data_IF_580406215104
#
_entry.id   IF_580406215104
#
_cell.length_a   1.000
_cell.length_b   1.000
_cell.length_c   1.000
_cell.angle_alpha   90.00
_cell.angle_beta   90.00
_cell.angle_gamma   90.00
#
_symmetry.space_group_name_H-M   'P 1'
#
loop_
_entity.id
_entity.type
_entity.pdbx_description
1 polymer ?
#
# COMPACT_ATOMS: atom_id res chain seq x y z
N UNK A 1 84.51 -34.92 -27.64
CA UNK A 1 83.07 -34.35 -28.32
C UNK A 1 81.46 -34.92 -27.96
N UNK A 2 81.19 -33.65 -26.92
CA UNK A 2 79.72 -34.38 -26.78
C UNK A 2 79.13 -32.62 -27.03
N UNK A 3 77.80 -32.98 -27.16
CA UNK A 3 77.11 -31.78 -27.96
C UNK A 3 75.76 -32.17 -26.85
N UNK A 4 75.90 -30.71 -25.72
CA UNK A 4 74.98 -30.19 -24.90
C UNK A 4 73.57 -29.90 -25.49
N UNK A 5 72.13 -30.29 -25.52
CA UNK A 5 71.10 -30.15 -25.90
C UNK A 5 70.20 -29.01 -24.71
N UNK A 6 70.39 -28.01 -25.24
CA UNK A 6 69.44 -26.96 -23.81
C UNK A 6 68.32 -27.37 -24.53
N UNK A 7 67.12 -27.65 -23.43
CA UNK A 7 65.45 -27.90 -23.32
C UNK A 7 65.29 -26.46 -23.07
N UNK A 8 64.68 -25.80 -23.42
CA UNK A 8 63.56 -24.73 -23.09
C UNK A 8 62.72 -24.90 -22.81
N UNK A 9 62.45 -24.24 -21.22
CA UNK A 9 60.83 -24.33 -20.67
C UNK A 9 60.45 -22.98 -20.62
N UNK A 10 59.59 -23.01 -22.23
CA UNK A 10 58.48 -21.68 -21.96
C UNK A 10 57.36 -22.25 -20.66
N UNK A 11 57.52 -21.53 -19.98
CA UNK A 11 56.53 -21.25 -18.50
C UNK A 11 55.49 -20.25 -18.82
N UNK A 12 54.05 -20.88 -20.01
CA UNK A 12 53.20 -19.96 -19.93
C UNK A 12 52.22 -19.50 -19.19
N UNK A 13 52.10 -17.98 -18.54
CA UNK A 13 51.76 -17.96 -17.44
C UNK A 13 49.87 -17.50 -17.94
N UNK A 14 48.91 -18.31 -18.03
CA UNK A 14 47.67 -17.59 -17.74
C UNK A 14 46.95 -17.22 -17.10
N UNK A 15 46.77 -15.99 -17.72
CA UNK A 15 45.91 -14.54 -17.09
C UNK A 15 44.21 -14.86 -17.35
N UNK A 16 44.09 -15.69 -15.85
CA UNK A 16 42.39 -15.54 -16.39
C UNK A 16 41.82 -14.04 -15.54
N UNK A 17 41.20 -13.59 -16.81
CA UNK A 17 40.30 -12.30 -16.28
C UNK A 17 38.98 -12.84 -16.34
N UNK A 18 39.13 -12.36 -14.72
CA UNK A 18 38.06 -12.38 -13.96
C UNK A 18 36.72 -11.39 -14.36
N UNK A 19 35.87 -11.73 -15.78
CA UNK A 19 34.69 -10.75 -16.05
C UNK A 19 33.74 -10.56 -14.98
N UNK A 20 34.04 -9.38 -13.99
CA UNK A 20 32.92 -9.06 -12.79
C UNK A 20 31.75 -8.38 -14.16
N UNK A 21 30.29 -9.43 -13.52
CA UNK A 21 29.44 -9.38 -14.84
C UNK A 21 28.37 -8.20 -13.45
N UNK A 22 28.45 -6.73 -14.08
CA UNK A 22 27.71 -5.96 -12.98
C UNK A 22 26.08 -6.86 -12.46
N UNK A 23 25.89 -7.58 -11.30
CA UNK A 23 24.74 -7.71 -11.09
C UNK A 23 23.44 -6.92 -11.63
N UNK A 24 22.67 -7.16 -11.80
CA UNK A 24 21.41 -6.55 -12.33
C UNK A 24 20.66 -6.94 -11.20
N UNK A 25 20.62 -5.31 -10.49
CA UNK A 25 19.69 -5.59 -8.98
C UNK A 25 18.37 -5.08 -9.55
N UNK A 26 17.42 -6.19 -9.87
CA UNK A 26 15.94 -5.64 -10.02
C UNK A 26 15.76 -5.19 -8.81
N UNK A 27 15.41 -4.00 -8.62
CA UNK A 27 14.52 -3.39 -7.45
C UNK A 27 13.12 -4.47 -7.42
N UNK A 28 13.28 -5.19 -6.54
CA UNK A 28 11.90 -5.73 -6.03
C UNK A 28 10.65 -4.75 -5.92
N UNK A 29 9.82 -4.35 -6.68
CA UNK A 29 8.70 -3.68 -6.66
C UNK A 29 7.89 -4.70 -5.47
N UNK A 30 7.96 -4.07 -4.22
CA UNK A 30 7.75 -4.54 -3.18
C UNK A 30 6.15 -4.30 -3.42
N UNK A 31 5.39 -5.69 -3.59
CA UNK A 31 4.04 -6.32 -3.74
C UNK A 31 3.04 -5.33 -2.72
N UNK A 32 2.20 -4.66 -2.94
CA UNK A 32 0.94 -4.05 -2.58
C UNK A 32 0.15 -5.37 -1.82
N UNK A 33 0.49 -5.02 -0.38
CA UNK A 33 -0.35 -5.66 0.46
C UNK A 33 -1.32 -5.21 1.27
N UNK A 34 -2.13 -6.33 1.75
CA UNK A 34 -3.27 -5.50 2.93
C UNK A 34 -3.16 -4.63 4.09
N UNK A 35 -2.58 -5.08 4.90
CA UNK A 35 -1.75 -5.19 6.25
C UNK A 35 -0.89 -3.76 6.02
N UNK A 36 0.15 -3.99 5.08
CA UNK A 36 1.23 -2.32 4.84
C UNK A 36 0.37 -1.62 4.23
N UNK A 37 0.12 -1.61 3.21
CA UNK A 37 -0.63 -0.28 2.18
C UNK A 37 -2.07 -0.16 2.67
N UNK A 38 -2.84 -1.09 2.26
CA UNK A 38 -4.30 -0.69 2.09
C UNK A 38 -4.82 -0.69 3.51
N UNK A 39 -5.15 -1.34 4.65
CA UNK A 39 -5.37 -0.98 6.13
C UNK A 39 -5.18 -0.01 6.62
N UNK A 40 -4.24 0.58 6.43
CA UNK A 40 -3.57 2.05 7.17
C UNK A 40 -5.03 3.39 6.61
N UNK A 41 -5.15 3.06 4.95
CA UNK A 41 -6.10 3.65 4.12
C UNK A 41 -7.25 3.24 4.27
N UNK A 42 -7.80 2.10 4.59
CA UNK A 42 -9.09 1.64 5.56
C UNK A 42 -9.20 2.54 6.57
N UNK A 43 -8.34 2.36 7.59
CA UNK A 43 -8.75 3.27 8.72
C UNK A 43 -8.91 4.87 8.89
N UNK A 44 -8.22 5.53 8.26
CA UNK A 44 -8.43 6.73 8.00
C UNK A 44 -9.34 7.15 7.32
N UNK A 45 -9.79 6.20 5.98
CA UNK A 45 -10.88 6.97 5.36
C UNK A 45 -12.21 6.20 4.85
N UNK A 46 -12.32 4.94 5.58
CA UNK A 46 -13.44 4.16 5.70
C UNK A 46 -14.21 3.46 6.97
N UNK A 47 -13.24 2.97 7.97
CA UNK A 47 -13.69 2.64 9.10
C UNK A 47 -14.37 3.24 9.78
N UNK A 48 -14.17 5.14 10.04
CA UNK A 48 -14.84 5.85 10.29
C UNK A 48 -16.72 5.55 10.74
N UNK A 49 -17.00 5.47 9.27
CA UNK A 49 -18.25 4.81 8.50
C UNK A 49 -18.95 3.31 8.03
N UNK A 50 -17.84 3.01 8.21
CA UNK A 50 -17.58 1.22 7.78
C UNK A 50 -17.17 0.42 8.90
N UNK A 51 -17.78 0.32 9.54
CA UNK A 51 -17.25 -0.62 11.02
C UNK A 51 -18.77 -1.01 11.82
N UNK A 52 -18.76 -1.56 12.90
CA UNK A 52 -20.15 -2.20 13.56
C UNK A 52 -20.58 -0.66 14.39
N UNK A 53 -22.02 -0.90 14.20
CA UNK A 53 -22.71 0.88 14.80
C UNK A 53 -21.92 1.81 13.96
N UNK A 54 -21.22 2.02 12.56
CA UNK A 54 -21.33 2.45 12.01
C UNK A 54 -22.40 3.09 11.24
N UNK A 55 -22.29 4.25 10.55
CA UNK A 55 -23.51 4.45 9.26
C UNK A 55 -22.80 3.68 7.96
N UNK A 56 -22.02 3.20 7.58
CA UNK A 56 -21.65 2.21 6.71
C UNK A 56 -22.45 1.25 6.10
N UNK A 57 -22.83 0.39 5.64
CA UNK A 57 -24.16 -0.51 5.47
C UNK A 57 -22.89 -2.11 5.85
N UNK A 58 -21.91 -2.02 5.54
CA UNK A 58 -20.82 -2.84 5.82
C UNK A 58 -19.74 -2.49 6.56
N UNK A 59 -18.86 -3.72 7.44
CA UNK A 59 -18.21 -2.91 8.10
C UNK A 59 -16.77 -3.61 6.96
N UNK A 60 -15.55 -2.86 6.94
CA UNK A 60 -14.64 -3.08 6.16
C UNK A 60 -13.00 -2.67 7.14
N UNK A 61 -13.64 -3.14 8.43
CA UNK A 61 -12.46 -3.55 9.81
C UNK A 61 -11.29 -4.20 9.15
N UNK A 62 -11.60 -5.82 9.15
CA UNK A 62 -10.36 -6.84 8.83
C UNK A 62 -10.33 -6.74 7.64
N UNK A 63 -8.91 -8.10 7.10
CA UNK A 63 -8.86 -8.23 5.53
C UNK A 63 -10.03 -8.91 4.58
N UNK A 64 -10.73 -9.91 6.10
CA UNK A 64 -12.15 -11.16 5.58
C UNK A 64 -13.04 -10.17 5.42
N UNK A 65 -13.22 -8.57 5.94
CA UNK A 65 -13.97 -7.81 5.52
C UNK A 65 -13.87 -7.14 4.64
N UNK A 66 -12.80 -6.94 3.66
CA UNK A 66 -12.57 -5.73 2.77
C UNK A 66 -12.14 -6.28 1.83
N UNK A 67 -11.20 -7.57 1.83
CA UNK A 67 -11.18 -8.54 0.49
C UNK A 67 -12.02 -8.26 -0.81
N UNK A 68 -13.52 -9.19 -0.16
CA UNK A 68 -14.37 -9.69 -0.98
C UNK A 68 -14.98 -8.02 -1.52
N UNK A 69 -14.56 -7.05 -1.43
CA UNK A 69 -15.12 -6.01 -1.97
C UNK A 69 -13.87 -5.43 -2.47
N UNK A 70 -12.77 -5.46 -2.67
CA UNK A 70 -11.99 -4.73 -3.19
C UNK A 70 -11.99 -4.63 -4.92
N UNK A 71 -12.97 -4.97 -5.42
CA UNK A 71 -13.18 -4.65 -6.72
C UNK A 71 -14.66 -3.35 -6.46
N UNK A 72 -15.36 -3.39 -6.02
CA UNK A 72 -16.42 -2.48 -5.64
C UNK A 72 -15.21 -1.27 -4.88
N UNK A 73 -14.66 -1.17 -3.64
CA UNK A 73 -14.12 -0.44 -3.23
C UNK A 73 -13.24 0.65 -4.81
N UNK A 74 -12.25 -0.63 -4.96
CA UNK A 74 -11.47 0.14 -6.31
C UNK A 74 -12.22 1.07 -7.18
N UNK A 75 -13.93 0.41 -7.78
CA UNK A 75 -15.11 1.03 -8.57
C UNK A 75 -15.48 2.60 -7.69
N UNK A 76 -15.89 2.21 -6.67
CA UNK A 76 -16.00 3.62 -5.91
C UNK A 76 -15.20 4.74 -4.97
N UNK A 77 -13.53 4.51 -5.18
CA UNK A 77 -12.98 5.39 -4.82
C UNK A 77 -12.64 6.10 -6.37
N UNK A 78 -12.58 5.89 -7.48
CA UNK A 78 -11.88 6.15 -8.36
C UNK A 78 -12.80 6.83 -9.09
N UNK A 79 -14.44 7.06 -8.71
CA UNK A 79 -15.53 7.90 -9.04
C UNK A 79 -15.30 9.30 -8.21
N UNK A 80 -14.12 9.24 -7.69
CA UNK A 80 -13.89 10.86 -6.54
C UNK A 80 -14.93 11.91 -6.38
N UNK A 81 -15.15 12.81 -7.56
CA UNK A 81 -16.11 13.62 -7.44
C UNK A 81 -17.30 13.45 -7.59
N UNK A 82 -17.63 12.27 -8.18
CA UNK A 82 -18.75 11.99 -8.91
C UNK A 82 -19.87 11.51 -7.83
N UNK A 83 -21.45 11.41 -8.23
CA UNK A 83 -22.43 10.94 -7.32
C UNK A 83 -21.65 9.35 -6.89
N UNK A 84 -22.51 9.07 -5.53
CA UNK A 84 -21.76 7.84 -5.64
C UNK A 84 -20.24 7.06 -5.18
N UNK A 85 -19.60 8.11 -5.18
CA UNK A 85 -18.12 7.73 -4.25
C UNK A 85 -17.76 7.40 -3.35
N UNK A 86 -16.87 7.06 -2.80
CA UNK A 86 -16.36 6.78 -1.53
C UNK A 86 -14.74 6.96 -1.63
N UNK A 87 -13.84 7.86 -0.33
CA UNK A 87 -14.99 8.43 0.72
C UNK A 87 -16.43 9.05 -0.26
N UNK A 88 -17.63 9.34 0.82
CA UNK A 88 -19.11 10.12 0.65
C UNK A 88 -18.37 12.18 0.48
N UNK A 89 -18.95 12.82 -0.13
CA UNK A 89 -19.19 14.19 0.69
C UNK A 89 -17.37 14.77 0.40
N UNK A 90 -17.20 14.65 -1.14
CA UNK A 90 -16.24 15.71 -2.13
C UNK A 90 -16.17 17.06 -1.41
N UNK A 91 -14.55 17.22 -1.02
CA UNK A 91 -14.64 18.85 -0.60
C UNK A 91 -13.42 19.18 -1.88
N UNK A 92 -14.19 20.60 -2.39
CA UNK A 92 -13.30 21.57 -2.91
C UNK A 92 -12.43 21.42 -2.43
N UNK A 93 -10.81 21.86 -2.42
CA UNK A 93 -9.85 21.89 -1.68
C UNK A 93 -8.92 23.07 -2.50
N UNK A 94 -9.60 23.52 -3.98
CA UNK A 94 -8.97 24.95 -4.45
C UNK A 94 -9.65 26.20 -3.95
N UNK A 95 -10.87 26.11 -3.08
CA UNK A 95 -11.73 26.68 -2.62
C UNK A 95 -11.58 27.63 -0.84
N UNK A 96 -10.89 28.68 -0.34
CA UNK A 96 -11.18 28.76 0.47
C UNK A 96 -10.04 28.67 1.43
N UNK A 97 -10.72 27.78 2.59
CA UNK A 97 -9.98 26.98 3.43
C UNK A 97 -9.81 26.13 3.20
N UNK A 98 -7.92 25.21 2.67
CA UNK A 98 -7.90 23.72 2.07
C UNK A 98 -7.30 22.98 2.97
N UNK A 99 -7.16 22.95 4.29
CA UNK A 99 -6.77 21.96 5.36
C UNK A 99 -8.11 21.76 6.13
N UNK A 100 -8.46 20.35 5.68
CA UNK A 100 -9.76 20.53 6.60
C UNK A 100 -9.36 19.51 7.35
N UNK A 101 -9.32 19.27 8.82
CA UNK A 101 -9.85 18.20 9.89
C UNK A 101 -10.39 16.92 9.66
N UNK A 102 -9.67 15.97 10.51
CA UNK A 102 -10.10 14.73 9.79
C UNK A 102 -10.30 13.99 8.49
N UNK A 103 -9.79 14.91 6.86
CA UNK A 103 -10.02 14.75 5.76
C UNK A 103 -10.17 13.24 5.39
N UNK A 104 -11.17 12.56 4.63
CA UNK A 104 -11.07 11.38 4.70
C UNK A 104 -10.65 10.83 2.95
N UNK A 105 -10.34 12.32 2.46
CA UNK A 105 -10.24 11.91 0.75
C UNK A 105 -9.04 11.18 0.24
N UNK A 106 -9.10 10.93 -0.45
CA UNK A 106 -7.72 9.92 -1.08
C UNK A 106 -6.84 10.77 -2.09
N UNK A 107 -5.68 10.35 -1.84
CA UNK A 107 -4.94 10.76 -2.85
C UNK A 107 -4.80 10.02 -4.20
N UNK A 108 -3.92 11.04 -5.09
CA UNK A 108 -3.44 9.50 -6.76
C UNK A 108 -2.87 8.38 -6.50
N UNK A 109 -1.93 8.75 -5.26
CA UNK A 109 -1.33 7.84 -4.95
C UNK A 109 -1.97 6.37 -3.77
N UNK A 110 -2.72 6.73 -3.53
CA UNK A 110 -3.66 5.80 -2.23
C UNK A 110 -4.27 4.93 -3.36
N UNK A 111 -5.18 5.49 -4.16
CA UNK A 111 -5.86 5.32 -5.06
C UNK A 111 -5.26 4.67 -6.71
N UNK A 112 -3.79 4.51 -6.80
CA UNK A 112 -3.49 3.64 -7.39
C UNK A 112 -2.77 2.49 -6.73
N UNK A 113 -2.64 2.66 -5.18
CA UNK A 113 -2.61 1.23 -3.87
C UNK A 113 -3.86 0.24 -4.10
N UNK A 114 -4.73 1.03 -4.17
CA UNK A 114 -6.20 0.32 -3.99
C UNK A 114 -6.14 -0.45 -5.50
N UNK A 115 -6.19 0.14 -6.41
CA UNK A 115 -6.24 -0.24 -7.85
C UNK A 115 -5.04 -1.81 -7.91
N UNK A 116 -4.28 -1.38 -7.56
CA UNK A 116 -3.20 -2.31 -7.84
C UNK A 116 -3.42 -3.86 -6.93
N UNK A 117 -3.81 -3.42 -5.52
CA UNK A 117 -3.98 -4.33 -4.62
C UNK A 117 -5.02 -5.18 -5.25
N UNK A 118 -6.73 -4.33 -6.04
CA UNK A 118 -7.44 -5.25 -5.92
C UNK A 118 -7.53 -5.75 -7.41
N UNK A 119 -6.26 -5.52 -7.93
CA UNK A 119 -6.09 -6.39 -9.29
C UNK A 119 -5.08 -7.68 -9.44
N UNK A 120 -4.11 -7.50 -7.90
CA UNK A 120 -3.61 -8.38 -7.85
C UNK A 120 -4.02 -9.26 -6.80
N UNK A 121 -4.90 -9.81 -6.93
CA UNK A 121 -5.49 -11.06 -6.36
C UNK A 121 -5.54 -10.80 -4.81
N UNK A 122 -5.79 -9.23 -4.38
CA UNK A 122 -5.56 -9.09 -2.64
C UNK A 122 -5.11 -9.76 -1.67
N UNK A 123 -3.63 -9.37 -2.23
CA UNK A 123 -2.71 -10.21 -1.34
C UNK A 123 -2.75 -9.80 0.75
N UNK A 124 -2.98 -10.73 1.13
CA UNK A 124 -2.83 -10.23 3.10
C UNK A 124 -1.50 -9.75 3.49
N UNK A 125 -0.86 -10.17 2.97
CA UNK A 125 0.72 -9.67 3.67
C UNK A 125 0.90 -10.29 5.01
N UNK A 126 1.93 -9.56 5.80
CA UNK A 126 2.33 -10.36 6.82
C UNK A 126 1.78 -9.40 7.89
N UNK A 127 1.07 -10.03 9.18
CA UNK A 127 0.13 -9.43 10.08
C UNK A 127 1.00 -8.54 10.56
N UNK A 128 2.24 -8.61 11.07
CA UNK A 128 3.33 -7.72 11.64
C UNK A 128 3.21 -6.22 11.31
N UNK A 129 3.01 -6.16 9.41
CA UNK A 129 3.08 -4.98 9.58
C UNK A 129 2.01 -4.11 9.48
N UNK A 130 0.34 -4.90 10.35
CA UNK A 130 -1.05 -4.17 10.40
C UNK A 130 -0.61 -3.19 11.73
N UNK A 131 -1.22 -1.68 11.33
CA UNK A 131 -1.89 -0.81 12.18
C UNK A 131 -2.06 -1.32 13.11
N UNK A 132 -1.83 -0.71 14.34
CA UNK A 132 -2.71 -0.16 15.67
C UNK A 132 -3.94 -0.57 15.35
N UNK A 133 -5.39 -1.46 15.88
CA UNK A 133 -6.63 -0.97 15.60
C UNK A 133 -6.88 0.10 16.05
N UNK A 134 -8.41 0.96 15.48
CA UNK A 134 -8.68 1.89 15.80
C UNK A 134 -9.71 1.70 16.79
N UNK A 135 -9.53 2.47 18.27
CA UNK A 135 -10.36 2.94 18.90
C UNK A 135 -11.70 3.37 18.69
N UNK A 136 -12.69 3.18 18.73
CA UNK A 136 -14.26 4.32 18.24
C UNK A 136 -14.51 4.31 19.70
N UNK A 137 -14.83 5.55 19.99
CA UNK A 137 -15.51 6.31 20.91
C UNK A 137 -17.40 5.88 20.50
N UNK A 138 -18.00 5.30 20.59
CA UNK A 138 -18.84 4.85 20.08
C UNK A 138 -20.24 5.37 21.28
N UNK A 139 -19.67 6.45 22.67
CA UNK A 139 -20.86 6.47 23.83
C UNK A 139 -21.98 7.35 22.55
N UNK A 140 -23.01 7.39 23.26
CA UNK A 140 -24.05 8.68 22.47
C UNK A 140 -23.86 9.83 23.83
N UNK A 141 -23.31 10.25 24.16
CA UNK A 141 -22.44 11.48 24.94
C UNK A 141 -22.30 12.58 23.60
N UNK A 142 -22.67 13.74 23.84
CA UNK A 142 -22.57 14.68 23.33
C UNK A 142 -20.89 15.31 23.95
N UNK A 143 -20.08 15.13 22.60
CA UNK A 143 -18.80 15.43 22.53
C UNK A 143 -18.43 17.07 22.90
N UNK A 144 -19.71 18.24 22.47
CA UNK A 144 -19.81 19.46 22.88
C UNK A 144 -20.29 20.18 24.37
N UNK A 145 -20.79 19.20 25.04
CA UNK A 145 -21.18 19.18 26.32
C UNK A 145 -22.34 18.47 26.24
N UNK A 146 -23.44 19.03 27.43
CA UNK A 146 -24.88 18.41 27.53
C UNK A 146 -25.61 19.73 26.97
N UNK A 147 -26.77 19.46 26.08
CA UNK A 147 -27.66 20.78 25.68
C UNK A 147 -28.33 21.08 26.79
N UNK A 148 -28.32 22.24 26.45
CA UNK A 148 -29.12 23.65 26.82
C UNK A 148 -31.09 22.62 27.42
#
# INVERSE_FOLDING_TARGET
>A
MRIISAKSLLSGMAVAAAMSIPGISLAQSSEVTFHKDIEPIMQRSCQNCHRVGGAGPMPLVTYDQVAPFAGLIEYKTALRDRAGAMPPWYMEKDIGIQEYKDDPSLTDEELALISTWARSGTPKGDEADAPQPLVFDDSLKWKAGEPD
#
